data_IF_463488680871
#
_entry.id   IF_463488680871
#
_cell.length_a   1.000
_cell.length_b   1.000
_cell.length_c   1.000
_cell.angle_alpha   90.00
_cell.angle_beta   90.00
_cell.angle_gamma   90.00
#
_symmetry.space_group_name_H-M   'P 1'
#
loop_
_entity.id
_entity.type
_entity.pdbx_description
1 polymer ?
#
# COMPACT_ATOMS: atom_id res chain seq x y z
N UNK A 1 5.90 3.66 -1.11
CA UNK A 1 5.21 2.47 -2.24
C UNK A 1 5.20 2.94 -3.77
N UNK A 2 5.64 2.49 -4.55
CA UNK A 2 5.69 3.30 -5.89
C UNK A 2 4.82 2.28 -6.71
N UNK A 3 4.07 3.30 -7.18
CA UNK A 3 3.01 2.74 -8.16
C UNK A 3 3.88 2.82 -9.53
N UNK A 4 2.76 1.64 -10.29
CA UNK A 4 3.63 2.05 -11.98
C UNK A 4 3.12 3.28 -12.74
N UNK A 5 2.34 4.33 -12.07
CA UNK A 5 1.94 5.25 -12.64
C UNK A 5 3.35 6.46 -12.40
N UNK A 6 4.32 5.74 -11.45
CA UNK A 6 5.91 6.44 -11.41
C UNK A 6 5.11 7.37 -9.88
N UNK A 7 4.32 7.47 -9.68
CA UNK A 7 4.03 8.18 -8.16
C UNK A 7 3.87 7.32 -6.60
N UNK A 8 4.80 8.26 -6.14
CA UNK A 8 5.11 7.35 -4.29
C UNK A 8 3.93 7.46 -3.69
N UNK A 9 3.12 6.75 -3.11
CA UNK A 9 2.17 6.52 -2.60
C UNK A 9 2.48 6.37 -0.40
N UNK A 10 1.74 6.70 0.23
CA UNK A 10 2.09 6.10 1.17
C UNK A 10 1.21 5.19 1.67
N UNK A 11 1.74 4.61 2.47
CA UNK A 11 1.44 3.26 2.94
C UNK A 11 1.50 2.88 4.68
N UNK A 12 0.05 2.97 5.39
CA UNK A 12 0.43 2.43 6.38
C UNK A 12 -0.06 1.28 6.74
N UNK A 13 0.33 0.79 7.82
CA UNK A 13 0.37 -0.75 8.15
C UNK A 13 -1.04 -1.20 8.32
N UNK A 14 -2.30 -0.19 8.97
CA UNK A 14 -3.18 -0.56 9.06
C UNK A 14 -3.95 -1.06 7.91
N UNK A 15 -2.95 -0.55 6.62
CA UNK A 15 -4.61 -1.13 5.35
C UNK A 15 -3.95 -1.72 5.11
N UNK A 16 -2.70 -2.55 5.12
CA UNK A 16 -2.43 -4.07 4.81
C UNK A 16 -3.26 -5.16 5.47
N UNK A 17 -4.00 -5.52 4.49
CA UNK A 17 -5.07 -6.91 4.44
C UNK A 17 -4.34 -8.02 4.16
N UNK A 18 -3.37 -8.75 5.58
CA UNK A 18 -3.12 -9.56 5.35
C UNK A 18 -3.43 -10.78 7.05
N UNK A 19 -3.88 -12.02 6.61
CA UNK A 19 -3.67 -12.50 7.57
C UNK A 19 -2.31 -12.90 8.62
N UNK A 20 -2.20 -12.39 10.13
CA UNK A 20 -1.13 -12.94 10.87
C UNK A 20 -0.56 -11.36 10.69
N UNK A 21 1.30 -11.56 10.71
CA UNK A 21 2.10 -10.13 10.42
C UNK A 21 2.06 -9.24 9.82
N UNK A 22 1.37 -8.17 9.83
CA UNK A 22 1.32 -7.00 8.61
C UNK A 22 2.32 -6.27 8.50
N UNK A 23 3.00 -7.20 7.34
CA UNK A 23 4.28 -6.46 6.75
C UNK A 23 4.19 -7.17 5.59
N UNK A 24 5.37 -5.82 4.25
CA UNK A 24 5.46 -5.90 3.38
C UNK A 24 6.88 -6.39 3.11
N UNK A 25 7.38 -7.23 2.26
CA UNK A 25 8.37 -7.51 1.93
C UNK A 25 9.19 -6.24 0.89
N UNK A 26 10.95 -5.95 1.15
CA UNK A 26 11.12 -5.14 -0.03
C UNK A 26 10.80 -6.05 -1.21
N UNK A 27 10.31 -5.36 -2.59
CA UNK A 27 10.21 -5.51 -3.94
C UNK A 27 8.91 -6.77 -3.84
N UNK A 28 8.19 -7.40 -2.89
CA UNK A 28 6.75 -7.56 -3.19
C UNK A 28 6.23 -6.99 -3.33
N UNK A 29 5.36 -7.40 -4.92
CA UNK A 29 4.35 -7.03 -5.46
C UNK A 29 3.05 -6.90 -4.37
N UNK A 30 2.29 -6.09 -4.43
CA UNK A 30 1.32 -5.96 -4.12
C UNK A 30 -0.13 -5.31 -4.66
N UNK A 31 -1.09 -5.73 -4.84
CA UNK A 31 -2.30 -4.61 -5.06
C UNK A 31 -2.57 -3.75 -4.24
N UNK A 32 -3.28 -2.52 -4.21
CA UNK A 32 -3.70 -1.55 -3.13
C UNK A 32 -5.04 -0.24 -4.67
N UNK A 33 -6.03 -0.07 -3.77
CA UNK A 33 -6.58 1.17 -4.11
C UNK A 33 -5.69 2.39 -3.88
N UNK A 34 -5.87 3.09 -4.61
CA UNK A 34 -5.22 4.98 -4.32
C UNK A 34 -6.81 5.55 -3.72
N UNK A 35 -6.48 6.56 -2.34
CA UNK A 35 -7.64 6.88 -2.03
C UNK A 35 -6.82 7.99 -1.62
N UNK A 36 -7.74 9.39 -1.54
CA UNK A 36 -7.07 11.00 -0.89
C UNK A 36 -6.89 10.78 0.16
N UNK A 37 -5.59 11.28 1.32
CA UNK A 37 -5.88 10.97 2.69
C UNK A 37 -5.76 12.73 3.40
N UNK A 38 -5.32 12.63 4.42
CA UNK A 38 -5.30 14.04 5.51
C UNK A 38 -3.55 14.55 4.42
N UNK A 39 -2.64 13.76 4.13
CA UNK A 39 -1.05 13.97 3.68
C UNK A 39 -1.25 14.00 2.26
N UNK A 40 -2.11 13.84 1.45
CA UNK A 40 -2.04 13.43 0.01
C UNK A 40 -2.34 11.58 -0.48
N UNK A 41 -2.25 11.41 -1.34
CA UNK A 41 -2.39 10.10 -1.61
C UNK A 41 -1.64 8.99 -0.93
N UNK A 42 -2.68 8.32 -0.62
CA UNK A 42 -2.10 7.24 0.09
C UNK A 42 -2.89 5.65 -0.34
N UNK A 43 -2.45 4.53 -0.30
CA UNK A 43 -2.41 3.62 0.01
C UNK A 43 -3.42 2.51 0.55
N UNK A 44 -4.58 2.61 0.24
CA UNK A 44 -5.89 1.72 1.11
C UNK A 44 -6.02 0.01 0.38
N UNK A 45 -6.25 -0.55 1.15
CA UNK A 45 -6.76 -2.05 0.99
C UNK A 45 -5.34 -2.79 0.36
N UNK A 46 -4.49 -2.79 1.03
CA UNK A 46 -3.32 -3.80 0.48
C UNK A 46 -3.26 -4.83 0.81
N UNK A 47 -2.93 -5.21 -0.65
CA UNK A 47 -3.16 -7.16 -0.56
C UNK A 47 -1.83 -7.37 -1.08
N UNK A 48 -0.87 -8.87 -1.10
CA UNK A 48 0.16 -9.14 -1.25
C UNK A 48 -0.57 -10.02 -2.85
N UNK A 49 0.11 -9.91 -3.93
CA UNK A 49 -0.54 -10.46 -4.82
C UNK A 49 0.51 -12.09 -4.65
#
# INVERSE_FOLDING_TARGET
MSGEDGNDYFAHFSQINKEGFKTLQEGAEVTFEVTEGAKGPQASNIETV
#
